data_IF_025291365566
#
_entry.id   IF_025291365566
#
_cell.length_a   1.000
_cell.length_b   1.000
_cell.length_c   1.000
_cell.angle_alpha   90.00
_cell.angle_beta   90.00
_cell.angle_gamma   90.00
#
_symmetry.space_group_name_H-M   'P 1'
#
loop_
_entity.id
_entity.type
_entity.pdbx_description
1 polymer ?
#
# COMPACT_ATOMS: atom_id res chain seq x y z
N UNK A 1 12.78 21.27 12.72
CA UNK A 1 12.76 21.92 11.35
C UNK A 1 14.09 21.71 10.69
N UNK A 2 14.24 21.39 9.34
CA UNK A 2 15.31 21.41 9.08
C UNK A 2 15.66 22.10 7.46
N UNK A 3 15.88 22.95 7.44
CA UNK A 3 16.09 23.40 5.66
C UNK A 3 16.45 22.74 4.42
N UNK A 4 16.43 22.73 3.75
CA UNK A 4 16.07 21.66 2.43
C UNK A 4 17.89 21.53 2.16
N UNK A 5 18.47 22.71 2.27
CA UNK A 5 20.32 22.68 1.73
C UNK A 5 20.79 22.02 3.13
N UNK A 6 20.20 22.04 4.36
CA UNK A 6 20.89 21.12 5.65
C UNK A 6 20.29 19.91 5.93
N UNK A 7 19.55 19.42 5.13
CA UNK A 7 19.27 17.98 5.09
C UNK A 7 19.88 16.75 4.96
N UNK A 8 20.84 16.99 4.36
CA UNK A 8 21.92 16.10 3.69
C UNK A 8 22.90 16.53 5.08
N UNK A 9 23.59 17.18 5.46
CA UNK A 9 24.28 17.41 6.57
C UNK A 9 23.89 16.97 7.74
N UNK A 10 23.34 17.20 8.43
CA UNK A 10 22.03 17.03 9.18
C UNK A 10 21.89 15.21 9.19
N UNK A 11 21.92 14.34 8.03
CA UNK A 11 21.20 12.97 8.11
C UNK A 11 22.97 12.68 8.44
N UNK A 12 23.35 13.19 7.53
CA UNK A 12 25.02 12.36 7.87
C UNK A 12 25.61 13.03 9.49
N UNK A 13 25.46 13.89 10.15
CA UNK A 13 24.98 13.95 11.24
C UNK A 13 25.15 13.00 11.81
N UNK A 14 23.39 12.69 12.01
CA UNK A 14 22.54 11.61 12.84
C UNK A 14 23.14 10.52 12.29
N UNK A 15 23.52 9.94 11.23
CA UNK A 15 23.64 8.18 11.57
C UNK A 15 24.91 8.05 11.47
N UNK A 16 26.36 9.48 11.02
CA UNK A 16 27.45 9.29 12.01
C UNK A 16 27.56 8.57 13.55
N UNK A 17 26.81 9.56 14.08
CA UNK A 17 26.77 9.79 15.66
C UNK A 17 25.80 8.46 16.09
N UNK A 18 24.66 8.09 15.36
CA UNK A 18 24.43 6.83 16.08
C UNK A 18 25.07 5.59 15.67
N UNK A 19 25.91 5.32 14.33
CA UNK A 19 26.57 4.21 14.16
C UNK A 19 27.81 3.99 15.39
N UNK A 20 27.87 4.94 16.12
CA UNK A 20 29.10 4.76 17.15
C UNK A 20 28.73 4.32 18.38
N UNK A 21 27.04 4.41 18.42
CA UNK A 21 26.46 3.73 19.52
C UNK A 21 26.39 1.97 19.31
N UNK A 22 26.28 1.29 20.20
CA UNK A 22 26.00 -0.28 20.37
C UNK A 22 25.01 -0.44 21.51
N UNK A 23 24.10 -1.60 20.99
CA UNK A 23 23.36 -2.22 21.96
C UNK A 23 23.65 -3.01 22.78
N UNK A 24 22.75 -3.30 24.01
CA UNK A 24 23.28 -4.81 24.66
C UNK A 24 23.65 -5.89 24.22
N UNK A 25 23.08 -5.95 23.04
CA UNK A 25 23.48 -7.46 22.34
C UNK A 25 24.26 -7.16 21.62
N UNK A 26 25.66 -6.32 21.72
CA UNK A 26 26.45 -6.00 20.73
C UNK A 26 26.17 -5.45 18.96
N UNK A 27 24.90 -4.97 18.86
CA UNK A 27 24.38 -4.54 17.13
C UNK A 27 24.99 -3.08 17.42
N UNK A 28 25.79 -2.97 16.53
CA UNK A 28 25.73 -1.30 16.32
C UNK A 28 24.42 -0.47 15.60
N UNK A 29 24.40 0.32 15.89
CA UNK A 29 23.61 1.27 15.32
C UNK A 29 23.13 1.91 14.29
N UNK A 30 22.84 1.40 13.18
CA UNK A 30 22.57 1.20 12.08
C UNK A 30 21.09 2.30 11.54
N UNK A 31 21.39 3.27 10.63
CA UNK A 31 19.87 3.84 9.91
C UNK A 31 19.14 3.61 8.83
N UNK A 32 18.40 3.24 8.72
CA UNK A 32 17.54 3.50 7.34
C UNK A 32 16.61 4.99 7.00
N UNK A 33 17.04 5.32 6.06
CA UNK A 33 16.71 6.76 5.40
C UNK A 33 15.67 6.80 4.35
N UNK A 34 14.62 7.23 4.44
CA UNK A 34 13.75 7.16 3.43
C UNK A 34 13.60 8.37 2.99
N UNK A 35 13.17 8.61 1.85
CA UNK A 35 13.03 9.71 0.64
C UNK A 35 12.20 9.19 -0.68
N UNK A 36 11.20 10.28 -1.23
CA UNK A 36 10.67 10.18 -2.09
C UNK A 36 11.22 10.31 -3.81
N UNK A 37 12.57 9.24 -3.61
CA UNK A 37 13.03 9.52 -5.28
C UNK A 37 14.15 8.75 -5.52
N UNK A 38 14.39 7.85 -6.30
CA UNK A 38 15.38 6.81 -6.55
C UNK A 38 16.76 7.77 -6.48
N UNK A 39 16.74 8.92 -7.45
CA UNK A 39 17.73 9.26 -7.70
C UNK A 39 18.28 9.97 -6.29
N UNK A 40 17.07 10.70 -5.44
CA UNK A 40 17.88 11.04 -4.10
C UNK A 40 18.42 9.92 -3.20
N UNK A 41 18.18 8.90 -3.54
CA UNK A 41 18.63 7.52 -2.71
C UNK A 41 20.36 7.31 -2.53
N UNK A 42 20.10 7.54 -3.94
CA UNK A 42 22.17 7.79 -4.46
C UNK A 42 22.61 8.70 -3.85
N UNK A 43 21.78 10.32 -4.23
CA UNK A 43 22.59 11.74 -3.72
C UNK A 43 22.40 11.63 -2.17
N UNK A 44 22.15 11.04 -1.65
CA UNK A 44 22.23 10.87 -0.34
C UNK A 44 23.40 9.53 0.26
N UNK A 45 23.37 8.69 -0.28
CA UNK A 45 24.13 7.74 -0.41
C UNK A 45 25.75 7.60 -0.53
N UNK A 46 25.44 8.23 -1.77
CA UNK A 46 27.33 8.99 -2.52
C UNK A 46 27.38 9.86 -0.94
N UNK A 47 26.55 10.61 -0.86
CA UNK A 47 26.99 12.01 0.37
C UNK A 47 27.60 11.67 1.72
N UNK A 48 27.00 9.96 1.86
CA UNK A 48 27.11 9.50 3.11
C UNK A 48 28.62 8.60 3.13
N UNK A 49 29.03 8.04 1.75
CA UNK A 49 30.34 7.41 1.50
C UNK A 49 30.15 5.98 1.48
N UNK A 50 30.83 5.39 1.33
CA UNK A 50 31.14 3.96 1.13
C UNK A 50 30.27 2.78 2.19
N UNK A 51 30.14 3.38 3.38
CA UNK A 51 29.16 2.51 3.99
C UNK A 51 27.71 3.01 4.39
N UNK A 52 27.38 3.70 3.28
CA UNK A 52 25.99 3.75 3.30
C UNK A 52 25.38 3.09 1.87
N UNK A 53 24.50 2.57 0.91
CA UNK A 53 24.27 2.20 0.03
C UNK A 53 22.39 2.66 -0.25
N UNK A 54 22.36 3.00 -1.52
CA UNK A 54 20.98 3.18 -2.56
C UNK A 54 20.38 1.72 -2.25
N UNK A 55 18.80 1.72 -2.01
CA UNK A 55 18.22 0.32 -1.86
C UNK A 55 16.87 0.90 -2.59
N UNK A 56 16.07 0.11 -3.57
CA UNK A 56 15.10 0.27 -4.48
C UNK A 56 15.05 -0.78 -5.25
N UNK A 57 13.70 -0.72 -5.72
CA UNK A 57 12.92 -1.59 -7.05
C UNK A 57 14.06 -1.35 -8.17
N UNK A 58 14.56 -0.66 -8.63
CA UNK A 58 15.33 -0.01 -9.67
C UNK A 58 16.52 -0.90 -9.80
N UNK A 59 17.21 -1.59 -8.45
CA UNK A 59 18.15 -1.97 -8.24
C UNK A 59 17.88 -3.94 -8.99
N UNK A 60 18.88 -4.58 -9.53
CA UNK A 60 18.90 -5.90 -9.73
C UNK A 60 19.38 -6.52 -8.20
N UNK A 61 18.32 -7.81 -8.57
CA UNK A 61 17.98 -8.60 -7.48
C UNK A 61 19.24 -9.40 -6.70
N UNK A 62 20.45 -9.03 -7.11
CA UNK A 62 21.96 -9.51 -6.80
C UNK A 62 22.01 -8.21 -6.18
N UNK A 63 22.53 -6.97 -6.59
CA UNK A 63 22.52 -5.42 -6.04
C UNK A 63 21.60 -5.61 -4.70
N UNK A 64 20.32 -6.21 -5.07
CA UNK A 64 19.77 -5.74 -3.22
C UNK A 64 20.03 -7.04 -2.35
N UNK A 65 20.42 -7.77 -2.81
CA UNK A 65 20.90 -9.12 -2.04
C UNK A 65 22.62 -8.51 -1.24
N UNK A 66 23.50 -7.85 -1.89
CA UNK A 66 24.27 -7.70 -1.29
C UNK A 66 24.15 -6.28 -0.60
N UNK A 67 23.37 -5.67 -1.09
CA UNK A 67 23.03 -4.45 0.03
C UNK A 67 22.72 -4.96 1.24
N UNK A 68 21.69 -5.88 1.50
CA UNK A 68 21.26 -6.66 2.48
C UNK A 68 21.79 -7.42 3.24
N UNK A 69 22.84 -7.95 2.50
CA UNK A 69 23.87 -8.93 3.60
C UNK A 69 24.78 -8.35 4.02
N UNK A 70 25.73 -6.86 3.47
CA UNK A 70 26.25 -5.89 4.02
C UNK A 70 25.67 -5.11 5.25
N UNK A 71 24.24 -5.04 5.44
CA UNK A 71 24.12 -4.28 6.61
C UNK A 71 23.44 -5.01 7.06
N UNK A 72 22.71 -5.93 7.26
CA UNK A 72 23.03 -7.15 8.48
C UNK A 72 23.83 -7.54 9.24
N UNK A 73 25.23 -7.89 8.02
CA UNK A 73 26.49 -7.79 8.44
C UNK A 73 27.54 -6.80 9.45
N UNK A 74 26.56 -5.69 9.74
CA UNK A 74 27.20 -4.13 10.17
C UNK A 74 28.02 -3.74 9.51
N UNK A 75 28.50 -4.11 7.93
CA UNK A 75 29.23 -3.06 7.38
C UNK A 75 28.76 -1.73 6.92
N UNK A 76 27.17 -1.39 6.51
CA UNK A 76 26.40 -0.42 6.36
C UNK A 76 26.43 0.26 7.66
N UNK A 77 26.53 1.48 7.50
CA UNK A 77 25.97 2.39 8.54
C UNK A 77 24.73 3.00 8.25
N UNK A 78 24.37 2.63 6.95
CA UNK A 78 23.06 3.23 6.17
C UNK A 78 22.69 2.66 5.19
N UNK A 79 21.13 2.50 4.96
CA UNK A 79 20.56 2.37 3.66
C UNK A 79 19.82 3.41 3.35
N UNK A 80 19.61 4.00 2.32
CA UNK A 80 18.45 4.93 1.58
C UNK A 80 17.68 4.31 1.00
N UNK A 81 16.49 4.26 1.14
CA UNK A 81 15.46 3.68 0.01
C UNK A 81 14.14 4.81 0.04
N UNK A 82 13.38 4.52 -0.88
CA UNK A 82 12.39 5.13 -0.91
C UNK A 82 11.18 4.18 -0.27
N UNK A 83 9.50 4.36 -0.45
CA UNK A 83 8.45 3.48 0.33
C UNK A 83 8.60 2.11 -0.05
N UNK A 84 9.53 1.55 -1.01
CA UNK A 84 9.40 0.30 -1.73
C UNK A 84 10.42 -0.62 -0.80
N UNK A 85 10.49 -0.52 0.14
CA UNK A 85 11.28 -1.08 0.71
C UNK A 85 10.45 -2.11 1.52
N UNK A 86 9.60 -2.98 0.63
CA UNK A 86 8.74 -3.94 0.38
C UNK A 86 8.48 -5.12 1.63
N UNK A 87 7.55 -5.58 1.36
CA UNK A 87 7.44 -6.27 2.30
C UNK A 87 8.47 -7.69 2.63
N UNK A 88 9.08 -8.21 3.52
CA UNK A 88 9.53 -9.79 3.33
C UNK A 88 11.40 -8.91 3.68
N UNK A 89 11.71 -7.86 3.50
CA UNK A 89 13.37 -7.42 3.77
C UNK A 89 13.56 -6.99 4.90
N UNK A 90 14.19 -7.53 6.07
CA UNK A 90 14.48 -7.44 7.68
C UNK A 90 15.67 -6.74 7.77
N UNK A 91 15.85 -4.95 7.62
CA UNK A 91 16.64 -4.51 8.07
C UNK A 91 16.64 -3.94 9.47
N UNK A 92 17.14 -4.66 10.38
CA UNK A 92 17.08 -3.86 11.93
C UNK A 92 18.10 -3.03 11.87
N UNK A 93 17.31 -1.73 11.86
CA UNK A 93 17.58 -0.43 12.58
C UNK A 93 17.73 -0.11 13.82
N UNK A 94 18.52 0.79 13.88
CA UNK A 94 17.97 1.42 15.65
C UNK A 94 17.65 3.04 15.28
N UNK A 95 17.98 3.23 13.78
CA UNK A 95 17.11 4.43 13.67
C UNK A 95 16.79 4.82 12.38
N UNK A 96 15.62 5.34 12.06
CA UNK A 96 14.86 5.62 10.99
C UNK A 96 14.79 7.18 10.82
N UNK A 97 15.36 7.53 9.42
CA UNK A 97 14.97 8.92 9.05
C UNK A 97 14.36 9.24 8.06
N UNK A 98 13.22 9.98 8.36
CA UNK A 98 12.48 10.60 6.77
C UNK A 98 13.13 11.75 6.20
N UNK A 99 13.69 11.62 5.55
CA UNK A 99 14.10 13.00 4.47
C UNK A 99 13.13 13.37 3.70
N UNK A 100 11.79 12.96 3.08
CA UNK A 100 10.86 13.23 3.03
C UNK A 100 9.55 12.87 3.29
N UNK A 101 8.52 13.43 3.80
CA UNK A 101 7.37 12.47 4.10
C UNK A 101 6.35 12.66 3.12
N UNK A 102 6.27 12.84 1.59
CA UNK A 102 5.61 11.98 0.57
C UNK A 102 6.46 10.87 0.06
N UNK A 103 5.86 10.22 -0.27
CA UNK A 103 5.87 9.07 -1.04
C UNK A 103 4.98 9.26 -2.47
N UNK A 104 5.56 8.83 -3.35
CA UNK A 104 5.38 9.04 -4.93
C UNK A 104 4.51 10.18 -5.10
N UNK A 105 3.07 10.06 -5.20
CA UNK A 105 2.48 11.23 -5.46
C UNK A 105 1.49 12.31 -4.21
N UNK A 106 1.33 11.23 -2.89
CA UNK A 106 0.92 11.64 -1.62
C UNK A 106 1.87 11.68 -0.69
N UNK A 107 1.31 12.74 0.40
CA UNK A 107 1.61 12.48 1.74
C UNK A 107 1.35 10.89 2.29
N UNK A 108 2.48 11.05 3.11
CA UNK A 108 2.83 9.68 3.58
C UNK A 108 1.41 9.52 4.56
N UNK A 109 0.49 8.19 4.62
CA UNK A 109 -0.61 8.22 5.99
C UNK A 109 -0.17 7.92 7.06
N UNK A 110 -0.63 7.80 7.80
CA UNK A 110 -0.11 7.38 9.76
C UNK A 110 0.13 6.16 9.91
N UNK A 111 -0.62 5.02 8.74
CA UNK A 111 -0.26 4.15 8.42
C UNK A 111 1.10 3.75 8.35
N UNK A 112 1.42 4.05 6.97
CA UNK A 112 2.48 3.72 6.10
C UNK A 112 3.74 4.47 6.94
N UNK A 113 3.80 5.86 8.08
CA UNK A 113 4.56 5.69 8.54
C UNK A 113 4.86 5.02 9.70
N UNK A 114 3.78 4.55 10.44
CA UNK A 114 4.07 3.47 11.41
C UNK A 114 4.72 1.97 10.78
N UNK A 115 4.71 2.02 9.88
CA UNK A 115 4.98 0.69 9.07
C UNK A 115 6.69 0.70 9.05
N UNK A 116 7.01 1.96 8.28
CA UNK A 116 8.29 2.51 8.29
C UNK A 116 9.02 3.06 9.61
N UNK A 117 8.66 3.47 10.49
CA UNK A 117 8.79 4.03 11.48
C UNK A 117 9.29 2.40 12.57
N UNK A 118 8.38 1.92 12.40
CA UNK A 118 8.67 0.22 13.49
C UNK A 118 10.00 -0.43 12.69
N UNK A 119 10.23 0.06 11.93
CA UNK A 119 11.92 -0.59 11.45
C UNK A 119 12.78 -0.33 12.65
N UNK A 120 12.93 0.59 13.22
CA UNK A 120 13.61 1.33 14.31
C UNK A 120 13.27 0.71 15.46
N UNK A 121 14.27 0.47 15.92
CA UNK A 121 14.55 -0.35 17.65
C UNK A 121 13.69 -1.97 17.86
N UNK A 122 14.25 -3.01 16.98
CA UNK A 122 13.54 -3.60 17.21
C UNK A 122 14.50 -4.71 18.23
N UNK A 123 13.73 -5.33 19.42
CA UNK A 123 13.91 -6.00 20.13
C UNK A 123 14.62 -6.73 20.34
N UNK A 124 14.89 -7.74 19.54
CA UNK A 124 16.07 -8.64 19.19
C UNK A 124 17.26 -8.06 18.84
N UNK A 125 17.30 -6.74 18.56
CA UNK A 125 18.69 -6.03 17.82
C UNK A 125 18.97 -5.17 18.75
N UNK A 126 18.30 -4.18 19.49
CA UNK A 126 18.75 -2.77 19.57
C UNK A 126 17.35 -2.51 21.19
N UNK A 127 18.11 -1.74 21.95
CA UNK A 127 17.58 -1.65 23.35
C UNK A 127 16.50 -0.24 22.93
N UNK A 128 16.86 0.66 22.34
CA UNK A 128 15.82 2.07 21.87
C UNK A 128 15.62 1.75 20.33
N UNK A 129 14.55 2.58 19.86
CA UNK A 129 14.25 3.06 18.68
C UNK A 129 13.97 4.49 18.33
N UNK A 130 14.98 5.13 17.06
CA UNK A 130 14.70 6.52 17.46
C UNK A 130 14.24 6.82 15.48
N UNK A 131 13.31 7.89 16.05
CA UNK A 131 12.56 7.97 14.72
C UNK A 131 12.82 9.65 14.40
N UNK A 132 13.11 10.53 12.92
CA UNK A 132 13.68 11.65 13.00
C UNK A 132 12.73 11.68 11.77
N UNK A 133 12.35 13.12 11.58
CA UNK A 133 11.73 13.51 10.11
C UNK A 133 11.75 14.62 10.02
N UNK A 134 12.55 14.94 8.71
CA UNK A 134 12.86 16.47 8.48
C UNK A 134 12.30 17.07 7.71
N UNK A 135 11.61 17.95 8.19
CA UNK A 135 10.64 18.92 7.62
C UNK A 135 10.86 19.96 7.69
N UNK A 136 10.70 20.62 6.28
CA UNK A 136 11.32 22.04 6.28
C UNK A 136 10.37 22.56 6.10
N UNK A 137 10.54 23.86 6.47
CA UNK A 137 9.50 24.82 6.66
C UNK A 137 8.93 25.84 5.85
N UNK A 138 7.75 25.05 5.85
CA UNK A 138 6.91 26.15 4.66
C UNK A 138 6.84 25.04 3.27
N UNK A 139 7.70 23.92 3.40
CA UNK A 139 7.83 23.34 1.96
C UNK A 139 6.33 22.28 1.66
N UNK A 140 6.38 22.36 0.48
CA UNK A 140 5.15 21.71 -0.07
C UNK A 140 5.21 21.05 -1.03
N UNK A 141 4.22 20.03 -1.32
CA UNK A 141 5.07 18.72 -2.00
C UNK A 141 3.73 19.19 -3.44
N UNK A 142 2.79 19.30 -3.52
CA UNK A 142 2.64 19.75 -4.91
C UNK A 142 0.91 20.49 -4.75
N UNK A 143 0.55 21.00 -5.90
CA UNK A 143 -0.77 21.94 -5.94
C UNK A 143 -2.10 20.69 -5.75
N UNK A 144 -1.83 19.76 -5.95
CA UNK A 144 -3.11 18.69 -5.67
C UNK A 144 -3.00 17.85 -3.96
N UNK A 145 -2.03 18.23 -3.36
CA UNK A 145 -2.01 17.74 -1.91
C UNK A 145 -1.57 19.01 -1.30
N UNK A 146 -3.04 19.66 -0.64
CA UNK A 146 -2.68 20.66 0.03
C UNK A 146 -1.74 20.02 1.18
N UNK A 147 -1.46 21.24 2.21
CA UNK A 147 -0.68 21.04 3.28
C UNK A 147 1.39 21.57 3.49
N UNK A 148 1.87 21.94 4.72
CA UNK A 148 3.15 21.89 4.64
C UNK A 148 3.54 20.73 4.80
N UNK A 149 5.26 20.46 4.55
CA UNK A 149 5.50 19.29 5.53
C UNK A 149 5.50 19.37 7.23
N UNK A 150 5.75 20.46 7.54
CA UNK A 150 5.45 20.85 8.92
C UNK A 150 4.05 20.31 9.69
N UNK A 151 3.12 20.84 9.19
CA UNK A 151 1.33 20.18 9.38
C UNK A 151 1.39 18.50 9.45
N UNK A 152 2.25 18.08 7.83
CA UNK A 152 2.47 16.88 8.16
C UNK A 152 2.79 16.09 8.78
N UNK A 153 4.08 16.25 9.52
CA UNK A 153 4.85 16.09 10.22
C UNK A 153 4.24 15.93 11.44
N UNK A 154 3.72 17.30 12.02
CA UNK A 154 2.56 17.03 13.48
C UNK A 154 1.46 15.82 12.99
N UNK A 155 0.92 16.06 12.08
CA UNK A 155 -0.13 14.56 12.17
C UNK A 155 0.60 13.36 12.34
N UNK A 156 1.23 13.40 11.32
CA UNK A 156 1.91 12.10 11.60
C UNK A 156 2.93 11.70 13.05
N UNK A 157 3.32 12.81 13.73
CA UNK A 157 3.30 12.72 15.22
C UNK A 157 2.76 12.30 16.27
N UNK A 158 0.67 13.08 15.82
CA UNK A 158 0.15 12.73 17.15
C UNK A 158 -0.29 11.32 16.65
N UNK A 159 -0.34 10.90 15.76
CA UNK A 159 -0.81 9.04 15.22
C UNK A 159 -2.06 8.82 15.41
N UNK A 160 -2.87 9.89 14.88
CA UNK A 160 -4.09 9.55 14.91
C UNK A 160 -4.27 8.73 13.19
N UNK A 161 -4.65 7.89 13.38
CA UNK A 161 -5.23 7.04 12.17
C UNK A 161 -6.06 7.55 11.58
N UNK A 162 -6.31 7.78 10.13
CA UNK A 162 -7.14 8.03 9.34
C UNK A 162 -8.05 6.97 9.46
N UNK A 163 -9.47 7.11 9.29
CA UNK A 163 -10.70 6.64 9.31
C UNK A 163 -10.51 5.34 8.05
N UNK A 164 -10.66 4.11 8.55
CA UNK A 164 -10.38 3.20 7.22
C UNK A 164 -11.72 3.01 6.61
N UNK A 165 -12.20 3.80 5.84
CA UNK A 165 -13.65 3.63 5.29
C UNK A 165 -13.43 2.29 4.09
N UNK A 166 -13.91 1.30 4.18
CA UNK A 166 -14.00 0.19 3.12
C UNK A 166 -14.88 0.94 2.30
N UNK A 167 -13.70 0.88 0.55
CA UNK A 167 -14.26 1.06 -0.47
C UNK A 167 -14.21 0.01 -1.60
N UNK A 168 -16.00 -0.71 -1.52
CA UNK A 168 -16.12 -2.08 -1.95
C UNK A 168 -16.73 -1.36 -3.49
N UNK A 169 -16.36 -1.74 -4.48
CA UNK A 169 -16.84 -1.70 -5.66
C UNK A 169 -18.24 -2.85 -5.63
N UNK A 170 -19.12 -2.85 -6.81
CA UNK A 170 -20.23 -3.47 -6.91
C UNK A 170 -20.02 -5.11 -6.58
N UNK A 171 -18.79 -5.26 -7.63
CA UNK A 171 -18.20 -6.98 -7.44
C UNK A 171 -18.01 -7.32 -6.16
N UNK A 172 -17.28 -6.37 -5.08
CA UNK A 172 -16.79 -6.96 -3.87
C UNK A 172 -18.24 -6.74 -2.88
N UNK A 173 -18.58 -5.49 -3.14
CA UNK A 173 -20.27 -5.99 -2.17
C UNK A 173 -21.22 -6.41 -2.66
N UNK A 174 -20.97 -7.25 -4.05
CA UNK A 174 -21.97 -8.44 -3.65
C UNK A 174 -21.06 -9.32 -3.23
N UNK A 175 -19.99 -9.79 -3.51
CA UNK A 175 -19.70 -10.87 -2.77
C UNK A 175 -19.65 -10.83 -1.68
N UNK A 176 -19.52 -9.95 -0.95
CA UNK A 176 -19.33 -9.57 0.79
C UNK A 176 -21.17 -9.77 1.23
N UNK A 177 -22.23 -9.14 0.58
CA UNK A 177 -23.40 -9.42 1.03
C UNK A 177 -23.94 -10.73 0.83
N UNK A 178 -23.75 -11.53 -0.14
CA UNK A 178 -24.19 -12.92 -0.16
C UNK A 178 -23.30 -14.03 0.71
N UNK A 179 -21.88 -13.79 0.70
CA UNK A 179 -21.02 -14.07 2.33
C UNK A 179 -21.90 -13.94 3.43
N UNK A 180 -22.14 -12.81 3.49
CA UNK A 180 -22.96 -12.49 5.22
C UNK A 180 -24.13 -12.82 5.26
N UNK A 181 -24.78 -13.06 4.16
CA UNK A 181 -26.37 -14.06 4.33
C UNK A 181 -26.63 -14.92 3.88
N UNK A 182 -25.48 -15.91 4.19
CA UNK A 182 -24.98 -17.45 4.31
C UNK A 182 -25.07 -17.12 5.97
N UNK A 183 -23.91 -16.79 6.31
CA UNK A 183 -23.01 -16.39 8.09
C UNK A 183 -24.21 -16.11 8.51
N UNK A 184 -25.24 -15.20 8.12
CA UNK A 184 -26.40 -15.03 8.98
C UNK A 184 -27.82 -15.81 8.94
N UNK A 185 -27.57 -16.78 7.95
CA UNK A 185 -28.92 -17.62 7.41
C UNK A 185 -30.10 -16.90 7.23
N UNK A 186 -29.63 -15.84 6.59
CA UNK A 186 -30.79 -14.79 5.41
C UNK A 186 -31.38 -13.98 6.22
N UNK A 187 -31.37 -13.73 7.75
CA UNK A 187 -32.32 -13.01 8.33
C UNK A 187 -32.20 -11.41 8.08
N UNK A 188 -32.83 -10.89 7.50
CA UNK A 188 -32.83 -9.16 7.05
C UNK A 188 -32.39 -8.50 8.23
N UNK A 189 -32.53 -8.94 9.29
CA UNK A 189 -32.44 -7.74 10.10
C UNK A 189 -30.87 -7.80 10.75
N UNK A 190 -30.78 -9.31 10.96
CA UNK A 190 -28.55 -9.73 10.96
C UNK A 190 -28.53 -8.92 10.13
N UNK A 191 -28.77 -9.32 8.96
CA UNK A 191 -28.14 -9.19 7.26
C UNK A 191 -27.37 -7.58 7.32
N UNK A 192 -28.69 -6.85 7.58
CA UNK A 192 -28.44 -5.12 7.35
C UNK A 192 -27.55 -5.00 8.43
N UNK A 193 -27.56 -5.42 9.88
CA UNK A 193 -26.82 -5.20 10.74
C UNK A 193 -25.37 -5.54 10.65
N UNK A 194 -25.01 -6.57 9.87
CA UNK A 194 -23.82 -6.91 9.77
C UNK A 194 -22.86 -6.18 8.65
N UNK A 195 -24.11 -6.24 7.52
CA UNK A 195 -23.52 -5.23 6.42
C UNK A 195 -23.12 -3.73 6.95
N UNK A 196 -23.69 -3.00 7.58
CA UNK A 196 -23.35 -1.67 8.12
C UNK A 196 -22.39 -1.61 8.81
N UNK A 197 -21.76 -2.76 9.74
CA UNK A 197 -20.72 -2.85 10.73
C UNK A 197 -19.89 -3.19 9.57
N UNK A 198 -19.66 -4.12 8.67
CA UNK A 198 -18.61 -4.74 8.08
C UNK A 198 -18.14 -3.55 6.91
N UNK A 199 -19.09 -3.85 5.79
CA UNK A 199 -19.22 -2.94 4.43
C UNK A 199 -19.41 -1.28 3.94
N UNK A 200 -20.82 -0.94 5.46
CA UNK A 200 -20.76 0.21 4.98
C UNK A 200 -22.26 -0.06 4.66
N UNK A 201 -23.11 1.31 3.36
CA UNK A 201 -23.78 1.23 2.85
C UNK A 201 -24.07 0.15 1.47
N UNK A 202 -24.58 -0.86 1.63
CA UNK A 202 -25.14 -1.56 0.60
C UNK A 202 -26.01 -1.06 -0.41
N UNK A 203 -27.01 -0.41 -0.42
CA UNK A 203 -28.26 0.07 -1.00
C UNK A 203 -27.87 -0.38 -2.65
N UNK A 204 -27.32 -0.36 -3.26
CA UNK A 204 -26.79 -0.52 -4.54
C UNK A 204 -26.64 -1.77 -4.99
N UNK A 205 -26.68 -2.94 -4.05
CA UNK A 205 -26.28 -4.24 -4.03
C UNK A 205 -27.33 -5.52 -4.56
N UNK A 206 -28.38 -4.73 -3.47
CA UNK A 206 -29.10 -5.63 -3.37
C UNK A 206 -30.58 -5.89 -4.77
N UNK A 207 -30.44 -4.51 -5.09
CA UNK A 207 -31.72 -4.81 -6.06
C UNK A 207 -30.82 -5.38 -7.56
N UNK A 208 -29.42 -5.25 -7.52
CA UNK A 208 -28.85 -5.96 -8.29
C UNK A 208 -28.95 -7.08 -8.10
N UNK A 209 -28.66 -8.00 -7.38
CA UNK A 209 -28.47 -9.39 -7.10
C UNK A 209 -30.24 -9.66 -7.13
N UNK A 210 -30.83 -8.99 -6.89
CA UNK A 210 -32.73 -9.48 -6.79
C UNK A 210 -32.74 -9.23 -8.83
N UNK A 211 -32.64 -8.39 -9.18
CA UNK A 211 -32.42 -8.27 -10.75
C UNK A 211 -31.85 -9.42 -11.60
N UNK A 212 -30.31 -10.19 -11.15
CA UNK A 212 -30.57 -11.51 -11.87
C UNK A 212 -30.41 -12.51 -10.85
N UNK A 213 -31.74 -12.38 -9.88
CA UNK A 213 -32.43 -13.56 -9.40
C UNK A 213 -31.74 -14.59 -8.85
N UNK A 214 -30.37 -13.96 -8.38
CA UNK A 214 -29.81 -14.50 -7.68
C UNK A 214 -30.03 -14.04 -5.64
N UNK A 215 -30.68 -13.73 -5.48
CA UNK A 215 -31.70 -13.27 -4.55
C UNK A 215 -33.35 -13.22 -4.63
N UNK A 216 -33.93 -13.52 -3.36
CA UNK A 216 -35.36 -13.62 -3.55
C UNK A 216 -35.70 -12.94 -1.97
N UNK A 217 -36.58 -12.21 -1.80
CA UNK A 217 -37.15 -12.25 -0.38
C UNK A 217 -38.19 -13.07 0.08
N UNK A 218 -38.11 -13.75 1.20
CA UNK A 218 -39.37 -14.52 1.40
C UNK A 218 -39.68 -14.15 2.82
N UNK A 219 -40.45 -13.46 3.20
CA UNK A 219 -41.18 -12.63 4.18
C UNK A 219 -39.79 -11.80 5.01
N UNK A 220 -39.77 -12.54 6.57
CA UNK A 220 -37.91 -11.71 6.88
C UNK A 220 -36.76 -12.06 6.54
N UNK A 221 -36.84 -13.31 5.60
CA UNK A 221 -35.21 -13.75 5.34
C UNK A 221 -35.26 -13.26 3.40
N UNK A 222 -33.64 -12.97 3.47
CA UNK A 222 -33.40 -13.03 2.12
C UNK A 222 -32.51 -14.47 1.54
N UNK A 223 -33.53 -15.59 0.77
CA UNK A 223 -33.27 -16.33 0.26
C UNK A 223 -32.21 -16.67 -1.50
N UNK A 224 -31.05 -17.03 -0.99
CA UNK A 224 -30.27 -17.48 -1.90
C UNK A 224 -30.83 -18.59 -3.14
N UNK A 225 -30.35 -18.34 -4.00
CA UNK A 225 -30.36 -19.16 -5.66
C UNK A 225 -29.19 -20.24 -5.21
N UNK A 226 -29.15 -21.16 -5.94
CA UNK A 226 -28.02 -21.88 -6.01
C UNK A 226 -26.58 -21.03 -6.94
N UNK A 227 -26.70 -20.44 -7.71
CA UNK A 227 -26.09 -19.40 -8.09
C UNK A 227 -24.92 -18.13 -7.15
N UNK A 228 -25.82 -18.02 -6.33
CA UNK A 228 -25.31 -17.11 -5.11
C UNK A 228 -24.69 -17.58 -4.21
N UNK A 229 -24.84 -18.90 -4.18
CA UNK A 229 -24.28 -19.91 -2.89
C UNK A 229 -22.86 -20.17 -3.47
N UNK A 230 -22.89 -20.22 -5.13
CA UNK A 230 -21.59 -20.24 -5.85
C UNK A 230 -20.44 -19.72 -5.22
N UNK A 231 -21.37 -18.07 -5.60
CA UNK A 231 -20.80 -17.06 -5.41
C UNK A 231 -19.94 -17.07 -3.71
N UNK A 232 -20.60 -17.27 -2.71
CA UNK A 232 -19.72 -17.44 -1.12
C UNK A 232 -19.29 -18.15 -1.24
N UNK A 233 -19.18 -19.48 -1.79
CA UNK A 233 -18.66 -20.64 -1.75
C UNK A 233 -17.16 -20.49 -2.29
N UNK A 234 -17.01 -19.75 -3.31
CA UNK A 234 -16.01 -19.45 -4.31
C UNK A 234 -15.30 -18.02 -4.33
N UNK A 235 -15.93 -16.71 -3.40
CA UNK A 235 -15.36 -15.82 -3.57
C UNK A 235 -15.63 -15.21 -4.84
N UNK A 236 -16.66 -15.21 -5.01
CA UNK A 236 -16.89 -15.10 -6.59
C UNK A 236 -18.13 -13.26 -6.42
N UNK A 237 -17.52 -12.31 -7.13
CA UNK A 237 -18.22 -10.92 -7.45
C UNK A 237 -19.15 -11.56 -8.64
N UNK A 238 -20.31 -9.96 -8.78
CA UNK A 238 -21.26 -10.46 -9.44
C UNK A 238 -20.78 -10.45 -10.91
N UNK A 239 -20.07 -9.55 -11.40
CA UNK A 239 -19.73 -9.57 -12.73
C UNK A 239 -19.05 -10.91 -13.04
N UNK A 240 -17.74 -11.16 -12.10
CA UNK A 240 -17.58 -11.94 -12.49
C UNK A 240 -18.42 -13.52 -12.49
N UNK A 241 -19.35 -13.67 -12.09
CA UNK A 241 -20.35 -14.93 -11.85
C UNK A 241 -21.42 -14.61 -13.10
N UNK A 242 -21.94 -13.80 -13.93
CA UNK A 242 -22.52 -13.54 -14.67
C UNK A 242 -21.82 -13.57 -15.99
N UNK A 243 -20.10 -13.42 -16.23
CA UNK A 243 -19.06 -13.62 -17.05
C UNK A 243 -19.10 -15.22 -17.38
N UNK A 244 -18.95 -15.93 -16.30
CA UNK A 244 -18.91 -17.65 -16.18
C UNK A 244 -20.51 -18.24 -16.22
N UNK A 245 -21.55 -17.70 -15.93
CA UNK A 245 -22.30 -18.30 -16.65
C UNK A 245 -22.70 -17.99 -17.91
N UNK A 246 -22.35 -16.95 -18.56
CA UNK A 246 -22.43 -16.42 -20.20
C UNK A 246 -21.70 -17.65 -20.73
N UNK A 247 -20.52 -17.72 -20.57
CA UNK A 247 -19.39 -18.60 -21.09
C UNK A 247 -20.10 -19.94 -20.87
N UNK A 248 -20.35 -20.48 -19.81
CA UNK A 248 -21.03 -22.05 -19.31
C UNK A 248 -22.04 -22.31 -20.55
N UNK A 249 -22.89 -21.18 -20.93
CA UNK A 249 -24.62 -21.56 -22.11
C UNK A 249 -23.61 -21.73 -23.48
N UNK A 250 -22.43 -21.46 -23.75
CA UNK A 250 -21.78 -21.29 -24.91
C UNK A 250 -20.34 -22.33 -25.26
N UNK A 251 -19.88 -22.72 -24.03
CA UNK A 251 -18.75 -23.35 -24.32
C UNK A 251 -18.93 -25.02 -22.98
N UNK A 252 -18.75 -26.29 -23.44
CA UNK A 252 -19.03 -27.18 -22.98
C UNK A 252 -17.66 -27.91 -21.65
N UNK A 253 -17.12 -27.19 -22.42
CA UNK A 253 -15.68 -27.84 -21.72
C UNK A 253 -14.74 -26.80 -20.66
N UNK A 254 -14.57 -27.17 -19.06
CA UNK A 254 -14.84 -26.10 -18.35
C UNK A 254 -13.09 -24.98 -18.45
N UNK A 255 -11.92 -26.06 -19.08
CA UNK A 255 -11.08 -25.74 -19.40
C UNK A 255 -10.78 -24.64 -20.62
N UNK A 256 -12.19 -24.28 -21.80
CA UNK A 256 -12.41 -23.62 -22.50
C UNK A 256 -12.78 -22.09 -21.85
N UNK A 257 -13.68 -22.29 -20.87
CA UNK A 257 -14.34 -21.24 -20.09
C UNK A 257 -12.90 -20.64 -19.32
N UNK A 258 -12.38 -21.01 -18.92
CA UNK A 258 -11.40 -20.44 -18.22
C UNK A 258 -10.35 -20.07 -18.74
N UNK A 259 -9.46 -20.51 -20.05
CA UNK A 259 -9.01 -19.67 -20.97
C UNK A 259 -9.75 -18.28 -21.64
N UNK A 260 -10.63 -18.69 -21.97
CA UNK A 260 -11.49 -17.21 -22.26
C UNK A 260 -11.62 -16.25 -21.45
N UNK A 261 -11.67 -16.17 -20.15
CA UNK A 261 -12.13 -15.57 -18.93
C UNK A 261 -10.58 -14.76 -18.69
N UNK A 262 -9.42 -15.50 -18.83
CA UNK A 262 -8.17 -14.96 -18.87
C UNK A 262 -8.04 -14.22 -19.90
N UNK A 263 -8.06 -14.38 -21.46
CA UNK A 263 -7.94 -13.90 -22.23
C UNK A 263 -8.48 -12.38 -22.34
N UNK A 264 -10.03 -12.42 -21.39
CA UNK A 264 -10.85 -11.50 -21.81
C UNK A 264 -10.02 -10.01 -20.56
N UNK A 265 -9.50 -11.25 -19.62
CA UNK A 265 -9.26 -10.18 -18.33
C UNK A 265 -7.51 -9.25 -19.09
N UNK A 266 -6.61 -10.10 -19.85
CA UNK A 266 -5.68 -9.57 -20.59
C UNK A 266 -5.95 -8.48 -21.22
N UNK A 267 -6.67 -8.43 -21.68
CA UNK A 267 -7.65 -7.67 -22.80
C UNK A 267 -7.87 -6.21 -22.15
N UNK A 268 -8.80 -6.31 -20.86
CA UNK A 268 -8.65 -5.61 -20.12
C UNK A 268 -7.67 -4.29 -19.38
N UNK A 269 -6.68 -5.33 -18.90
CA UNK A 269 -5.87 -4.21 -18.23
C UNK A 269 -4.76 -4.02 -19.60
N UNK A 270 -4.69 -4.31 -20.44
CA UNK A 270 -3.97 -4.13 -21.97
C UNK A 270 -4.78 -2.75 -22.51
N UNK A 271 -6.14 -2.44 -22.33
CA UNK A 271 -6.66 -1.31 -22.37
C UNK A 271 -6.80 -0.19 -21.89
N UNK A 272 -6.48 -0.45 -20.44
CA UNK A 272 -6.51 0.39 -19.11
C UNK A 272 -5.72 1.15 -18.94
N UNK A 273 -4.08 0.06 -19.10
CA UNK A 273 -3.35 0.79 -19.38
C UNK A 273 -2.47 2.09 -21.16
N UNK A 274 -3.44 1.33 -21.93
CA UNK A 274 -3.46 2.24 -23.51
C UNK A 274 -4.06 3.54 -22.78
N UNK A 275 -5.22 3.73 -22.05
CA UNK A 275 -5.84 4.85 -21.92
C UNK A 275 -5.12 5.46 -21.12
N UNK A 276 -4.48 5.38 -20.11
CA UNK A 276 -3.27 5.94 -18.73
C UNK A 276 -2.28 6.44 -19.35
N UNK A 277 -1.81 6.18 -21.20
CA UNK A 277 -0.82 6.34 -21.68
C UNK A 277 -1.30 8.02 -22.84
N UNK A 278 -2.68 8.10 -22.98
CA UNK A 278 -2.85 8.83 -24.09
C UNK A 278 -3.39 9.89 -23.21
N UNK A 279 -3.63 9.98 -21.88
CA UNK A 279 -3.75 11.04 -21.20
C UNK A 279 -2.81 11.87 -20.35
N UNK A 280 -1.89 11.17 -20.46
CA UNK A 280 -0.52 11.57 -20.54
C UNK A 280 0.37 12.65 -21.47
N UNK A 281 -0.17 12.33 -22.64
CA UNK A 281 0.64 13.21 -23.94
C UNK A 281 0.08 14.47 -24.57
N UNK A 282 -1.04 15.03 -23.72
CA UNK A 282 -1.54 16.48 -24.38
C UNK A 282 -1.40 17.74 -23.43
N UNK A 283 -0.23 18.20 -23.22
CA UNK A 283 0.38 19.27 -23.02
C UNK A 283 1.41 19.83 -23.12
N UNK A 284 1.62 20.44 -24.43
CA UNK A 284 3.20 20.59 -24.30
C UNK A 284 3.41 21.07 -26.06
N UNK A 285 2.79 22.10 -26.60
CA UNK A 285 3.14 23.21 -27.89
C UNK A 285 1.49 24.18 -28.00
N UNK A 286 2.37 25.28 -27.64
CA UNK A 286 1.43 26.42 -27.80
C UNK A 286 2.28 27.64 -27.52
N UNK A 287 3.21 27.56 -28.28
CA UNK A 287 4.00 29.15 -29.29
C UNK A 287 3.41 30.56 -28.38
N UNK A 288 4.87 30.96 -28.38
CA UNK A 288 5.36 32.58 -27.91
C UNK A 288 5.47 33.21 -26.61
#
# INVERSE_FOLDING_TARGET
>A
FTERNQKIPTIKKLTTEEYKNTSSKGFRGQTIIFTNARARCHTIADALGMRAAAYHAGLSSQERREVETRFLDGKLMAVVTTAALGAGVDFPASQVIFDALAMGRDWLSVQEFNQMAGRAGRPDFHDLGRVVLLAEPGGSYSRENPGTEEEIALKLLKGEMEEVAPVHDLEQSSEEYVANAVACGGEEADLARINTTMVGSMEPVLPELVAHKLVHKQGTKIVLSPLARVMSEHFIGLERLLEIVRLAQKMDEPLDIIAELESEAMEKETSSKSQKQHHGGKKGHGKR
#
